data_IF_452773552834
#
_entry.id   IF_452773552834
#
_cell.length_a   1.000
_cell.length_b   1.000
_cell.length_c   1.000
_cell.angle_alpha   90.00
_cell.angle_beta   90.00
_cell.angle_gamma   90.00
#
_symmetry.space_group_name_H-M   'P 1'
#
loop_
_entity.id
_entity.type
_entity.pdbx_description
1 polymer ?
#
# COMPACT_ATOMS: atom_id res chain seq x y z
N UNK A 1 -3.56 6.30 -18.60
CA UNK A 1 -4.56 7.04 -18.25
C UNK A 1 -4.37 7.80 -19.61
N UNK A 2 -5.75 8.23 -20.13
CA UNK A 2 -6.16 8.94 -21.32
C UNK A 2 -6.57 10.48 -20.95
N UNK A 3 -6.63 11.32 -21.85
CA UNK A 3 -7.37 12.73 -21.49
C UNK A 3 -9.01 12.68 -21.25
N UNK A 4 -9.18 11.63 -21.73
CA UNK A 4 -10.88 11.17 -21.58
C UNK A 4 -11.08 10.12 -20.10
N UNK A 5 -10.19 9.79 -19.39
CA UNK A 5 -10.34 8.95 -18.00
C UNK A 5 -10.86 10.20 -17.23
N UNK A 6 -11.94 10.06 -16.51
CA UNK A 6 -13.00 11.10 -15.68
C UNK A 6 -12.11 10.72 -14.20
N UNK A 7 -10.76 11.34 -14.14
CA UNK A 7 -10.20 11.22 -12.75
C UNK A 7 -10.61 11.88 -12.13
N UNK A 8 -11.20 12.91 -11.65
CA UNK A 8 -12.05 13.71 -10.82
C UNK A 8 -13.30 12.05 -10.33
N UNK A 9 -14.53 11.81 -11.14
CA UNK A 9 -15.50 11.41 -10.67
C UNK A 9 -14.87 9.90 -10.20
N UNK A 10 -13.63 9.15 -11.25
CA UNK A 10 -13.41 7.82 -10.06
C UNK A 10 -11.97 8.10 -9.06
N UNK A 11 -11.93 9.30 -8.93
CA UNK A 11 -11.17 9.49 -7.83
C UNK A 11 -11.81 9.53 -6.04
N UNK A 12 -13.47 9.99 -6.38
CA UNK A 12 -14.59 10.45 -5.82
C UNK A 12 -14.81 9.00 -5.44
N UNK A 13 -15.51 8.30 -6.68
CA UNK A 13 -16.21 6.94 -6.92
C UNK A 13 -14.98 6.05 -5.62
N UNK A 14 -14.40 5.82 -6.13
CA UNK A 14 -13.31 5.12 -5.53
C UNK A 14 -13.68 4.74 -3.91
N UNK A 15 -13.22 5.58 -3.55
CA UNK A 15 -13.14 5.75 -1.84
C UNK A 15 -14.27 5.76 -1.48
N UNK A 16 -15.48 6.19 -1.64
CA UNK A 16 -16.52 6.15 -1.15
C UNK A 16 -17.22 4.71 -1.62
N UNK A 17 -17.55 4.08 -2.50
CA UNK A 17 -17.71 2.76 -2.68
C UNK A 17 -16.32 1.76 -1.71
N UNK A 18 -15.58 2.29 -1.19
CA UNK A 18 -14.69 1.23 -0.81
C UNK A 18 -14.99 1.62 1.30
N UNK A 19 -15.39 2.83 1.02
CA UNK A 19 -15.71 2.93 2.29
C UNK A 19 -17.17 2.49 2.64
N UNK A 20 -18.48 2.97 1.73
CA UNK A 20 -19.49 2.76 2.02
C UNK A 20 -19.13 0.86 2.56
N UNK A 21 -18.69 0.32 1.77
CA UNK A 21 -18.81 -1.41 1.54
C UNK A 21 -18.07 -2.13 2.90
N UNK A 22 -16.88 -0.48 3.58
CA UNK A 22 -16.45 -0.97 4.63
C UNK A 22 -17.53 -0.89 6.15
N UNK A 23 -18.46 0.20 5.88
CA UNK A 23 -19.38 0.31 6.80
C UNK A 23 -20.00 -0.67 6.84
N UNK A 24 -20.46 -0.71 5.51
CA UNK A 24 -22.19 -2.31 6.08
C UNK A 24 -21.35 -3.75 6.33
N UNK A 25 -20.23 -3.55 5.80
CA UNK A 25 -18.99 -5.05 6.65
C UNK A 25 -19.33 -5.03 7.84
N UNK A 26 -19.00 -3.67 8.38
CA UNK A 26 -19.19 -3.22 9.73
C UNK A 26 -20.52 -3.79 10.79
N UNK A 27 -21.13 -2.80 9.56
CA UNK A 27 -22.72 -2.79 10.41
C UNK A 27 -23.32 -4.24 10.88
N UNK A 28 -23.12 -5.13 9.36
CA UNK A 28 -23.28 -6.77 9.83
C UNK A 28 -22.36 -7.73 10.36
N UNK A 29 -21.07 -7.54 10.62
CA UNK A 29 -20.51 -7.73 11.54
C UNK A 29 -20.60 -7.21 12.82
N UNK A 30 -21.01 -6.48 13.32
CA UNK A 30 -21.54 -6.23 14.48
C UNK A 30 -22.70 -6.43 14.99
N UNK A 31 -23.63 -6.55 14.04
CA UNK A 31 -25.15 -7.25 14.29
C UNK A 31 -25.43 -8.67 14.64
N UNK A 32 -24.18 -9.10 13.74
CA UNK A 32 -24.29 -10.54 14.41
C UNK A 32 -23.71 -10.96 15.44
N UNK A 33 -22.70 -10.44 15.32
CA UNK A 33 -21.79 -10.66 16.84
C UNK A 33 -22.65 -10.37 18.00
N UNK A 34 -23.47 -9.19 18.10
CA UNK A 34 -24.56 -8.82 19.09
C UNK A 34 -26.21 -9.84 18.88
N UNK A 35 -26.35 -10.02 17.84
CA UNK A 35 -27.45 -11.04 17.67
C UNK A 35 -26.98 -12.25 18.48
N UNK A 36 -26.07 -12.66 17.90
CA UNK A 36 -25.69 -14.28 18.40
C UNK A 36 -24.82 -14.55 19.81
N UNK A 37 -24.61 -13.47 20.51
CA UNK A 37 -23.55 -13.60 21.76
C UNK A 37 -25.25 -13.48 22.78
N UNK A 38 -26.14 -12.35 22.35
CA UNK A 38 -26.89 -12.37 23.21
C UNK A 38 -28.14 -13.16 23.43
N UNK A 39 -28.12 -14.27 22.60
CA UNK A 39 -28.68 -15.36 22.50
C UNK A 39 -27.85 -16.41 23.46
N UNK A 40 -26.62 -16.40 23.20
CA UNK A 40 -26.29 -17.25 24.06
C UNK A 40 -26.21 -16.92 26.06
N UNK A 41 -26.76 -15.84 26.01
CA UNK A 41 -26.92 -14.99 27.32
C UNK A 41 -26.18 -14.31 27.40
N UNK A 42 -24.65 -13.99 27.05
CA UNK A 42 -23.46 -13.62 26.93
C UNK A 42 -23.96 -11.10 27.53
N UNK A 43 -23.63 -11.26 28.52
CA UNK A 43 -24.01 -9.35 28.71
C UNK A 43 -23.02 -8.46 27.69
N UNK A 44 -24.05 -7.17 27.90
CA UNK A 44 -23.31 -6.09 26.13
C UNK A 44 -22.59 -5.72 26.69
N UNK A 45 -21.43 -6.02 28.17
CA UNK A 45 -20.58 -5.30 28.60
C UNK A 45 -19.44 -6.17 27.86
N UNK A 46 -19.90 -8.11 28.07
CA UNK A 46 -19.16 -8.68 27.75
C UNK A 46 -18.71 -8.82 26.14
N UNK A 47 -20.01 -8.57 25.44
CA UNK A 47 -19.55 -8.58 24.10
C UNK A 47 -19.13 -6.77 23.43
N UNK A 48 -19.49 -6.15 24.14
CA UNK A 48 -18.17 -5.03 23.91
C UNK A 48 -16.75 -5.29 23.78
N UNK A 49 -16.72 -6.03 24.91
CA UNK A 49 -15.10 -6.34 25.15
C UNK A 49 -14.35 -7.34 24.05
N UNK A 50 -15.88 -8.03 23.70
CA UNK A 50 -15.13 -9.23 22.63
C UNK A 50 -14.67 -8.63 21.21
N UNK A 51 -15.86 -7.51 21.16
CA UNK A 51 -15.68 -6.35 19.47
C UNK A 51 -14.42 -5.23 19.92
N UNK A 52 -13.67 -5.38 21.15
CA UNK A 52 -12.58 -4.65 21.42
C UNK A 52 -11.17 -5.78 21.09
N UNK A 53 -11.38 -6.86 21.11
CA UNK A 53 -10.56 -7.50 21.26
C UNK A 53 -10.13 -8.30 19.48
N UNK A 54 -9.10 -7.55 19.23
CA UNK A 54 -8.71 -7.26 17.21
C UNK A 54 -8.70 -8.87 17.20
N UNK A 55 -8.23 -9.97 18.23
CA UNK A 55 -7.76 -11.14 18.19
C UNK A 55 -6.03 -11.16 18.09
N UNK A 56 -5.41 -12.51 17.98
CA UNK A 56 -3.43 -12.51 17.42
C UNK A 56 -4.35 -12.39 16.40
N UNK A 57 -2.49 -11.15 15.99
CA UNK A 57 -2.30 -10.56 14.58
C UNK A 57 -3.07 -9.82 14.09
N UNK A 58 -4.68 -9.31 14.86
CA UNK A 58 -5.80 -8.92 14.38
C UNK A 58 -6.02 -9.46 13.24
N UNK A 59 -6.34 -10.84 13.20
CA UNK A 59 -6.96 -11.94 12.65
C UNK A 59 -8.30 -12.24 13.07
N UNK A 60 -8.52 -12.41 14.35
CA UNK A 60 -9.26 -12.67 15.04
C UNK A 60 -10.91 -12.64 14.75
N UNK A 61 -10.96 -11.56 14.15
CA UNK A 61 -12.52 -11.30 14.06
C UNK A 61 -13.20 -12.29 12.71
N UNK A 62 -11.83 -12.04 11.61
CA UNK A 62 -11.95 -12.84 10.20
C UNK A 62 -12.42 -14.02 10.70
N UNK A 63 -11.10 -14.99 11.13
CA UNK A 63 -10.55 -16.36 10.90
C UNK A 63 -11.58 -17.34 12.24
N UNK A 64 -11.69 -16.46 13.39
CA UNK A 64 -12.18 -17.10 14.42
C UNK A 64 -13.71 -17.10 14.35
N UNK A 65 -13.91 -15.50 14.55
CA UNK A 65 -15.38 -15.42 14.97
C UNK A 65 -16.29 -15.69 13.94
N UNK A 66 -16.04 -15.48 12.25
CA UNK A 66 -16.95 -15.55 11.47
C UNK A 66 -17.37 -17.39 11.14
N UNK A 67 -16.78 -18.47 11.46
CA UNK A 67 -17.33 -18.82 11.55
C UNK A 67 -17.82 -19.88 12.28
N UNK A 68 -17.71 -19.50 13.71
CA UNK A 68 -18.40 -19.22 15.38
C UNK A 68 -19.70 -18.78 15.16
N UNK A 69 -19.79 -17.88 14.59
CA UNK A 69 -21.31 -17.41 13.98
C UNK A 69 -22.16 -17.74 12.94
N UNK A 70 -21.65 -18.28 12.03
CA UNK A 70 -22.29 -19.44 11.26
C UNK A 70 -22.65 -21.10 11.72
N UNK A 71 -21.72 -21.33 12.35
CA UNK A 71 -22.00 -22.40 13.10
C UNK A 71 -23.53 -22.38 13.72
N UNK A 72 -24.04 -21.61 14.51
CA UNK A 72 -25.62 -22.67 14.71
C UNK A 72 -26.80 -22.16 13.95
N UNK A 73 -26.34 -21.78 12.40
CA UNK A 73 -27.56 -21.74 11.06
C UNK A 73 -27.36 -23.18 10.68
N UNK A 74 -26.26 -24.05 10.94
CA UNK A 74 -26.19 -25.47 9.95
C UNK A 74 -25.63 -25.55 8.96
N UNK A 75 -26.34 -26.19 8.08
CA UNK A 75 -26.33 -26.49 6.57
C UNK A 75 -26.05 -25.00 5.86
N UNK A 76 -26.57 -24.27 6.15
CA UNK A 76 -26.91 -22.77 5.75
C UNK A 76 -26.09 -21.87 6.14
N UNK A 77 -25.28 -21.97 6.99
CA UNK A 77 -23.83 -21.45 7.70
C UNK A 77 -22.54 -21.79 7.51
N UNK A 78 -22.68 -22.95 7.00
CA UNK A 78 -21.67 -23.81 6.16
C UNK A 78 -21.26 -23.70 4.66
N UNK A 79 -22.40 -23.03 3.79
CA UNK A 79 -22.55 -22.47 2.74
C UNK A 79 -22.48 -21.11 2.94
N UNK A 80 -22.65 -20.41 3.88
CA UNK A 80 -22.73 -18.83 3.90
C UNK A 80 -21.17 -18.96 4.43
N UNK A 81 -20.44 -19.69 5.13
CA UNK A 81 -18.80 -19.39 5.75
C UNK A 81 -18.00 -19.80 4.58
N UNK A 82 -18.82 -20.92 3.45
CA UNK A 82 -17.63 -20.91 2.42
C UNK A 82 -17.85 -19.76 1.61
N UNK A 83 -18.80 -19.25 1.10
CA UNK A 83 -19.52 -17.93 0.18
C UNK A 83 -18.27 -17.13 0.86
N UNK A 84 -18.35 -16.84 2.30
CA UNK A 84 -17.41 -15.46 2.87
C UNK A 84 -16.20 -15.47 3.15
N UNK A 85 -15.00 -16.82 3.06
CA UNK A 85 -14.14 -17.15 2.59
C UNK A 85 -13.98 -16.91 1.06
N UNK A 86 -14.66 -17.36 0.41
CA UNK A 86 -14.55 -17.10 -1.26
C UNK A 86 -14.39 -15.75 -1.46
N UNK A 87 -15.42 -14.63 -0.40
CA UNK A 87 -15.63 -13.47 -0.80
C UNK A 87 -13.86 -12.43 -0.73
N UNK A 88 -14.08 -12.96 0.87
CA UNK A 88 -12.12 -12.28 1.36
C UNK A 88 -10.77 -12.89 0.64
N UNK A 89 -11.25 -13.79 -0.28
CA UNK A 89 -10.25 -14.44 -0.95
C UNK A 89 -10.08 -13.36 -2.41
N UNK A 90 -10.90 -13.46 -2.58
CA UNK A 90 -11.39 -12.59 -4.03
C UNK A 90 -10.71 -11.00 -4.21
N UNK A 91 -11.47 -10.39 -2.77
CA UNK A 91 -11.22 -9.18 -2.55
C UNK A 91 -9.53 -9.25 -2.16
N UNK A 92 -9.15 -9.67 -1.77
CA UNK A 92 -7.24 -10.07 -1.19
C UNK A 92 -6.77 -10.34 -2.75
N UNK A 93 -6.93 -10.83 -3.43
CA UNK A 93 -6.40 -11.10 -5.47
C UNK A 93 -6.83 -9.81 -5.82
N UNK A 94 -7.59 -9.35 -5.83
CA UNK A 94 -7.55 -7.63 -6.73
C UNK A 94 -7.43 -7.02 -6.35
N UNK A 95 -6.65 -6.78 -5.20
CA UNK A 95 -5.76 -5.69 -3.94
C UNK A 95 -4.39 -6.21 -4.21
N UNK A 96 -4.17 -7.60 -4.67
CA UNK A 96 -2.54 -7.98 -4.63
C UNK A 96 -1.96 -8.07 -6.09
N UNK A 97 -3.50 -7.76 -7.39
CA UNK A 97 -2.78 -7.37 -8.57
C UNK A 97 -2.54 -5.91 -8.62
N UNK A 98 -2.84 -5.22 -7.61
CA UNK A 98 -2.69 -3.34 -8.06
C UNK A 98 -1.27 -3.39 -6.97
N UNK A 99 -0.83 -3.84 -6.34
CA UNK A 99 0.02 -4.27 -5.52
C UNK A 99 1.15 -4.70 -5.99
N UNK A 100 1.23 -5.74 -7.31
CA UNK A 100 2.35 -6.13 -8.20
C UNK A 100 2.29 -5.74 -9.43
N UNK A 101 1.03 -4.47 -9.96
CA UNK A 101 1.97 -4.06 -11.09
C UNK A 101 2.47 -2.47 -10.69
N UNK A 102 2.58 -2.14 -9.61
CA UNK A 102 3.44 -0.88 -9.59
C UNK A 102 4.80 -1.35 -9.40
N UNK A 103 5.27 -2.41 -8.83
CA UNK A 103 6.99 -2.33 -8.89
C UNK A 103 7.49 -3.38 -10.31
N UNK A 104 6.13 -3.82 -11.15
CA UNK A 104 6.55 -4.22 -12.61
C UNK A 104 6.14 -3.42 -13.73
N UNK A 105 5.89 -2.40 -13.58
CA UNK A 105 5.93 -0.87 -14.28
C UNK A 105 7.04 -0.02 -13.56
N UNK A 106 7.98 -0.02 -12.19
CA UNK A 106 9.01 0.43 -12.16
C UNK A 106 10.14 -0.35 -12.89
N UNK A 107 9.76 -1.16 -13.28
CA UNK A 107 10.78 -2.18 -13.92
C UNK A 107 10.77 -1.90 -15.59
N UNK A 108 9.77 -1.76 -16.00
CA UNK A 108 9.34 -1.50 -16.81
C UNK A 108 10.03 0.27 -17.98
N UNK A 109 9.84 0.64 -16.54
CA UNK A 109 10.36 1.92 -16.74
C UNK A 109 12.08 1.74 -16.71
N UNK A 110 12.72 1.34 -15.70
CA UNK A 110 14.07 0.47 -16.12
C UNK A 110 13.87 0.01 -17.66
N UNK A 111 13.66 -0.29 -18.37
CA UNK A 111 13.03 -1.19 -19.81
C UNK A 111 13.71 -2.49 -19.37
N UNK A 112 13.02 -3.36 -18.27
CA UNK A 112 12.85 -4.86 -18.51
C UNK A 112 11.58 -4.96 -18.85
N UNK A 113 11.82 -6.19 -19.73
CA UNK A 113 10.36 -6.38 -20.87
C UNK A 113 9.63 -6.95 -19.71
N UNK A 114 8.30 -6.58 -19.89
CA UNK A 114 6.88 -7.38 -18.42
C UNK A 114 7.28 -8.94 -18.55
N UNK A 115 7.36 -9.10 -19.75
CA UNK A 115 7.63 -10.85 -19.85
C UNK A 115 9.00 -11.09 -18.88
N UNK A 116 9.53 -10.80 -18.37
CA UNK A 116 10.64 -11.27 -17.77
C UNK A 116 10.33 -10.15 -16.12
N UNK A 117 10.45 -9.23 -15.78
CA UNK A 117 9.49 -8.12 -14.73
C UNK A 117 8.43 -9.08 -14.33
N UNK A 118 7.66 -9.41 -14.89
CA UNK A 118 5.95 -9.96 -13.74
C UNK A 118 6.80 -11.37 -12.84
N UNK A 119 7.58 -12.03 -13.66
CA UNK A 119 7.60 -13.37 -12.79
C UNK A 119 9.28 -13.03 -12.02
N UNK A 120 10.07 -12.37 -12.34
CA UNK A 120 10.58 -11.36 -11.30
C UNK A 120 10.30 -11.36 -9.50
N UNK A 121 8.87 -10.45 -9.81
CA UNK A 121 8.41 -9.48 -9.18
C UNK A 121 7.74 -10.37 -8.24
N UNK A 122 6.72 -11.43 -8.96
CA UNK A 122 6.08 -12.32 -8.11
C UNK A 122 6.89 -13.45 -7.43
N UNK A 123 8.24 -13.71 -7.72
CA UNK A 123 8.86 -14.83 -7.19
C UNK A 123 9.61 -14.31 -6.10
N UNK A 124 9.79 -12.90 -6.11
CA UNK A 124 10.39 -11.66 -4.67
C UNK A 124 9.13 -12.27 -3.87
N UNK A 125 8.14 -11.37 -4.57
CA UNK A 125 7.11 -11.20 -3.84
C UNK A 125 6.84 -12.47 -2.98
N UNK A 126 6.31 -13.34 -3.21
CA UNK A 126 6.53 -14.98 -2.63
C UNK A 126 7.72 -15.45 -1.87
N UNK A 127 8.42 -15.15 -1.99
CA UNK A 127 9.91 -14.91 -1.07
C UNK A 127 10.37 -14.26 0.00
N UNK A 128 10.02 -12.90 -0.19
CA UNK A 128 9.42 -12.10 0.90
C UNK A 128 8.60 -12.23 1.71
N UNK A 129 7.21 -12.36 1.34
CA UNK A 129 6.32 -13.02 2.25
C UNK A 129 6.40 -14.16 2.55
N UNK A 130 7.11 -15.48 2.46
CA UNK A 130 7.28 -16.69 3.09
C UNK A 130 7.57 -16.79 4.82
N UNK A 131 8.29 -15.42 5.24
CA UNK A 131 8.65 -15.16 6.55
C UNK A 131 6.91 -14.90 7.38
N UNK A 132 6.48 -13.83 6.77
CA UNK A 132 5.32 -13.49 7.10
C UNK A 132 4.08 -14.56 7.02
N UNK A 133 3.87 -15.82 6.31
CA UNK A 133 2.97 -17.07 6.40
C UNK A 133 3.88 -18.11 7.26
N UNK A 134 4.74 -18.16 7.82
CA UNK A 134 5.10 -19.01 8.40
C UNK A 134 5.22 -18.39 9.96
N UNK A 135 5.56 -17.43 10.21
CA UNK A 135 5.89 -16.89 11.66
C UNK A 135 4.62 -15.73 11.83
N UNK A 136 3.75 -15.73 12.76
CA UNK A 136 2.42 -14.78 12.57
C UNK A 136 3.52 -13.44 13.70
N UNK A 137 4.73 -13.64 14.25
CA UNK A 137 5.32 -12.56 14.61
C UNK A 137 5.21 -11.74 13.68
N UNK A 138 6.40 -12.12 12.72
CA UNK A 138 6.93 -11.48 12.18
C UNK A 138 5.90 -10.67 11.24
N UNK A 139 4.73 -11.15 10.54
CA UNK A 139 3.63 -10.86 10.43
C UNK A 139 3.09 -9.34 10.80
N UNK A 140 3.06 -9.75 11.93
CA UNK A 140 2.64 -8.02 12.81
C UNK A 140 3.65 -7.46 13.04
N UNK A 141 5.05 -7.17 13.00
CA UNK A 141 5.80 -6.50 13.09
C UNK A 141 6.06 -6.29 11.81
N UNK A 142 5.84 -6.87 10.21
CA UNK A 142 5.76 -6.08 9.08
C UNK A 142 4.55 -4.87 9.09
N UNK A 143 3.43 -5.74 9.49
CA UNK A 143 2.27 -4.59 9.26
C UNK A 143 2.26 -3.55 10.13
N UNK A 144 2.92 -3.69 11.52
CA UNK A 144 3.33 -2.28 12.40
C UNK A 144 4.18 -1.45 11.41
N UNK A 145 5.32 -2.04 11.06
CA UNK A 145 6.44 -1.24 10.31
C UNK A 145 5.51 -1.00 9.31
N UNK A 146 5.25 -1.19 8.17
CA UNK A 146 4.30 -0.88 6.68
C UNK A 146 3.34 0.06 7.35
N UNK A 147 2.74 -0.15 8.14
CA UNK A 147 1.70 0.99 8.36
C UNK A 147 2.35 2.58 8.33
N UNK A 148 3.23 2.83 9.45
CA UNK A 148 4.35 3.84 9.02
C UNK A 148 4.45 4.15 7.99
N UNK A 149 5.05 3.52 7.26
CA UNK A 149 5.39 3.65 5.84
C UNK A 149 3.98 4.35 4.80
N UNK A 150 2.89 3.90 5.44
CA UNK A 150 1.60 4.22 4.36
C UNK A 150 1.60 6.08 5.24
N UNK A 151 1.95 6.29 5.98
CA UNK A 151 1.88 7.86 6.67
C UNK A 151 2.88 8.24 6.02
N UNK A 152 4.05 8.03 5.80
CA UNK A 152 5.11 8.98 4.79
C UNK A 152 4.86 8.94 3.19
N UNK A 153 4.08 7.92 3.38
CA UNK A 153 3.57 8.03 1.97
C UNK A 153 2.64 8.68 1.45
N UNK A 154 1.48 8.95 2.42
CA UNK A 154 0.63 10.15 2.48
C UNK A 154 1.25 11.17 2.73
N UNK A 155 2.34 11.77 3.34
CA UNK A 155 2.79 13.07 3.22
C UNK A 155 3.95 13.03 2.18
N UNK A 156 4.61 12.03 1.13
CA UNK A 156 5.13 12.22 0.32
C UNK A 156 3.87 12.52 -0.78
N UNK A 157 2.78 11.90 -0.86
CA UNK A 157 2.00 12.14 -1.83
C UNK A 157 1.45 13.58 -1.59
N UNK A 158 0.70 14.29 -0.61
CA UNK A 158 0.27 15.30 -0.46
C UNK A 158 1.46 16.47 -1.04
N UNK A 159 2.56 15.94 -0.58
CA UNK A 159 3.75 17.87 -0.58
C UNK A 159 3.98 17.47 -2.27
N UNK A 160 3.48 16.71 -3.21
CA UNK A 160 3.74 17.11 -4.51
C UNK A 160 3.21 18.29 -4.88
N UNK A 161 1.20 17.83 -4.86
CA UNK A 161 1.22 19.15 -5.14
C UNK A 161 1.56 20.74 -4.78
N UNK A 162 1.47 20.35 -2.94
CA UNK A 162 1.92 22.24 -2.45
C UNK A 162 2.87 22.19 -2.69
N UNK A 163 3.97 21.43 -3.43
CA UNK A 163 5.48 22.27 -4.10
C UNK A 163 4.72 22.73 -5.43
N UNK A 164 3.92 21.99 -6.53
CA UNK A 164 3.71 22.62 -7.20
C UNK A 164 2.77 24.29 -7.75
N UNK A 165 2.35 24.14 -6.10
CA UNK A 165 1.35 24.89 -5.93
C UNK A 165 0.09 24.33 -5.77
N UNK A 166 -0.99 24.30 -4.76
CA UNK A 166 -2.08 23.82 -5.12
C UNK A 166 -2.88 23.97 -6.20
N UNK A 167 -2.96 25.47 -6.57
CA UNK A 167 -4.02 25.93 -7.26
C UNK A 167 -4.00 25.85 -8.22
N UNK A 168 -2.54 25.42 -8.89
CA UNK A 168 -1.83 25.55 -10.54
C UNK A 168 -1.88 24.16 -10.49
N UNK A 169 -1.80 23.17 -9.78
CA UNK A 169 -1.84 21.63 -9.69
C UNK A 169 -3.11 21.30 -10.08
N UNK A 170 -4.34 22.11 -9.13
CA UNK A 170 -5.99 21.63 -9.82
C UNK A 170 -5.98 22.52 -11.39
N UNK A 171 -5.90 23.51 -11.37
CA UNK A 171 -6.03 23.97 -12.83
C UNK A 171 -5.95 23.22 -13.86
N UNK A 172 -3.94 23.15 -14.19
CA UNK A 172 -3.39 22.62 -15.03
C UNK A 172 -3.52 21.54 -15.16
N UNK A 173 -3.79 20.64 -14.16
CA UNK A 173 -3.09 19.09 -14.33
C UNK A 173 -4.54 18.40 -14.30
N UNK A 174 -5.68 18.90 -13.61
CA UNK A 174 -6.89 18.18 -13.65
C UNK A 174 -8.26 18.54 -14.27
N UNK A 175 -8.34 19.95 -14.12
CA UNK A 175 -9.21 20.40 -14.30
C UNK A 175 -8.94 21.64 -16.19
N UNK A 176 -7.97 21.52 -16.39
CA UNK A 176 -7.70 21.84 -18.31
C UNK A 176 -7.59 20.41 -18.62
N UNK A 177 -7.00 19.56 -17.79
CA UNK A 177 -6.12 18.23 -18.67
C UNK A 177 -7.60 17.30 -19.30
N UNK A 178 -8.21 16.94 -18.42
CA UNK A 178 -9.34 16.17 -18.62
C UNK A 178 -10.88 16.98 -19.52
N UNK A 179 -10.97 16.18 -21.05
CA UNK A 179 -12.14 16.70 -21.69
C UNK A 179 -13.96 16.87 -21.42
N UNK A 180 -13.49 15.59 -20.64
CA UNK A 180 -15.09 15.28 -19.90
C UNK A 180 -15.59 14.73 -18.19
N UNK A 181 -14.80 15.93 -17.48
CA UNK A 181 -14.87 15.56 -16.45
C UNK A 181 -15.34 16.71 -15.37
N UNK A 182 -15.90 16.30 -14.43
CA UNK A 182 -16.27 17.46 -13.16
C UNK A 182 -14.75 18.08 -12.63
N UNK A 183 -15.22 19.10 -12.75
CA UNK A 183 -14.23 20.16 -12.49
C UNK A 183 -14.55 20.52 -10.62
N UNK A 184 -12.69 19.92 -10.55
CA UNK A 184 -12.12 19.75 -8.83
C UNK A 184 -12.38 21.43 -8.05
N UNK A 185 -13.25 21.64 -7.52
CA UNK A 185 -13.56 22.80 -6.51
C UNK A 185 -12.45 23.42 -5.87
N UNK A 186 -12.45 24.37 -5.41
CA UNK A 186 -11.75 25.33 -4.71
C UNK A 186 -11.05 25.04 -3.17
N UNK A 187 -12.36 24.48 -2.69
CA UNK A 187 -12.20 23.39 -1.36
C UNK A 187 -11.03 22.50 -1.35
N UNK A 188 -11.07 22.23 -2.26
CA UNK A 188 -9.59 20.93 -2.74
C UNK A 188 -8.14 21.63 -2.35
N UNK A 189 -7.90 23.05 -2.32
CA UNK A 189 -6.75 23.52 -2.11
C UNK A 189 -6.60 23.83 -0.52
N UNK A 190 -7.53 24.16 -0.05
CA UNK A 190 -7.66 24.08 1.59
C UNK A 190 -7.61 22.94 2.19
N UNK A 191 -8.34 21.68 1.67
CA UNK A 191 -7.43 20.48 1.79
C UNK A 191 -6.42 20.17 1.97
N UNK A 192 -5.81 20.42 0.73
CA UNK A 192 -4.48 20.02 0.54
C UNK A 192 -3.12 20.94 0.99
N UNK A 193 -3.23 21.77 1.14
CA UNK A 193 -2.60 23.08 2.02
C UNK A 193 -3.14 22.89 3.50
N UNK A 194 -3.67 22.50 3.92
CA UNK A 194 -3.93 22.83 5.53
C UNK A 194 -4.13 21.38 5.85
N UNK A 195 -5.84 20.97 5.43
CA UNK A 195 -6.09 20.08 6.68
C UNK A 195 -5.05 18.70 6.07
N UNK A 196 -4.68 18.41 5.04
CA UNK A 196 -3.64 17.36 4.56
C UNK A 196 -2.69 17.35 5.48
N UNK A 197 -1.79 18.37 5.32
CA UNK A 197 -0.69 18.29 6.33
C UNK A 197 -1.17 18.64 8.11
N UNK A 198 -2.12 18.85 8.19
CA UNK A 198 -2.84 19.06 9.48
C UNK A 198 -3.00 16.96 10.15
N UNK A 199 -3.75 16.21 9.74
CA UNK A 199 -3.72 15.01 9.78
C UNK A 199 -2.65 14.43 9.86
N UNK A 200 -1.28 13.94 8.57
CA UNK A 200 -0.83 13.58 8.80
C UNK A 200 0.33 13.98 9.61
N UNK A 201 0.41 14.94 10.44
CA UNK A 201 1.10 15.28 11.30
C UNK A 201 0.44 14.93 12.77
N UNK A 202 -0.98 14.79 13.09
CA UNK A 202 -1.55 14.00 14.23
C UNK A 202 -1.58 12.40 13.72
N UNK A 203 -1.17 12.25 13.04
CA UNK A 203 -1.33 10.62 12.86
C UNK A 203 0.04 10.27 12.72
N UNK A 204 1.42 11.38 12.54
CA UNK A 204 2.68 10.87 13.09
C UNK A 204 2.54 11.43 14.34
N UNK A 205 2.23 12.19 14.90
CA UNK A 205 2.22 12.06 16.55
C UNK A 205 2.04 11.22 17.04
N UNK A 206 0.52 10.83 17.02
CA UNK A 206 -0.16 9.58 17.42
C UNK A 206 0.55 8.68 17.44
N UNK A 207 1.14 7.82 16.25
CA UNK A 207 1.82 6.91 16.04
C UNK A 207 3.22 7.03 17.22
N UNK A 208 3.41 7.72 17.11
CA UNK A 208 5.00 7.91 17.68
C UNK A 208 4.67 7.98 19.66
N UNK A 209 3.68 8.71 19.82
CA UNK A 209 2.75 8.35 21.25
C UNK A 209 1.97 6.87 21.59
N UNK A 210 1.88 6.56 20.83
CA UNK A 210 0.95 5.21 20.87
C UNK A 210 2.05 4.35 20.78
N UNK A 211 3.34 4.03 20.75
CA UNK A 211 4.36 3.48 20.48
C UNK A 211 5.31 3.43 21.94
N UNK A 212 5.23 4.57 22.42
CA UNK A 212 6.29 5.32 23.47
C UNK A 212 5.58 5.03 24.92
N UNK A 213 4.40 5.13 24.39
CA UNK A 213 3.36 4.90 25.81
C UNK A 213 3.13 3.04 26.27
N UNK A 214 3.25 2.16 25.04
CA UNK A 214 3.30 1.06 25.08
C UNK A 214 3.68 0.44 26.57
N UNK A 215 3.07 0.09 27.31
CA UNK A 215 3.70 -0.59 28.49
C UNK A 215 4.39 -2.17 28.17
N UNK A 216 3.72 -2.56 27.08
CA UNK A 216 4.23 -4.21 26.89
C UNK A 216 5.96 -4.43 26.15
N UNK A 217 5.98 -2.92 25.41
CA UNK A 217 7.39 -2.70 24.25
C UNK A 217 7.94 -1.88 24.54
N UNK A 218 9.38 -1.54 25.11
CA UNK A 218 10.04 -0.53 25.29
C UNK A 218 10.23 -0.24 23.81
N UNK A 219 9.92 1.34 23.70
CA UNK A 219 10.36 1.92 22.24
C UNK A 219 11.91 1.91 21.58
N UNK A 220 12.35 1.58 22.61
CA UNK A 220 14.26 1.66 22.52
C UNK A 220 14.99 0.22 22.39
N UNK A 221 14.45 -0.66 22.82
CA UNK A 221 14.69 -2.40 22.54
C UNK A 221 14.38 -2.79 21.20
N UNK A 222 14.60 -3.33 20.58
CA UNK A 222 14.20 -4.12 19.59
C UNK A 222 13.11 -5.17 19.95
N UNK A 223 11.83 -4.62 19.90
CA UNK A 223 10.72 -5.62 20.15
C UNK A 223 10.31 -5.94 18.56
N UNK A 224 9.17 -6.69 18.87
CA UNK A 224 7.84 -6.93 17.62
C UNK A 224 7.04 -5.28 16.66
N UNK A 225 7.14 -4.86 18.48
CA UNK A 225 6.08 -3.45 18.10
C UNK A 225 6.38 -2.23 18.32
N UNK A 226 8.36 -1.98 18.39
CA UNK A 226 9.24 -0.77 19.11
C UNK A 226 9.06 -0.22 17.86
N UNK A 227 9.27 1.19 18.37
CA UNK A 227 9.96 2.26 17.24
C UNK A 227 11.14 2.38 17.10
N UNK A 228 11.93 1.62 17.36
CA UNK A 228 13.48 1.09 16.77
C UNK A 228 13.58 0.14 15.83
N UNK A 229 12.66 -0.75 16.47
CA UNK A 229 13.07 -2.07 15.24
C UNK A 229 12.28 -1.39 13.78
N UNK A 230 10.98 -0.13 13.57
CA UNK A 230 10.69 0.26 12.96
C UNK A 230 11.84 0.84 12.19
N UNK A 231 12.52 1.76 13.15
CA UNK A 231 13.41 3.28 12.60
C UNK A 231 14.83 2.10 11.57
N UNK A 232 15.22 1.42 12.39
CA UNK A 232 16.21 0.02 11.72
C UNK A 232 15.96 -0.40 10.58
N UNK A 233 14.45 -1.15 10.58
CA UNK A 233 14.03 -1.79 9.09
C UNK A 233 14.01 -0.81 7.71
N UNK A 234 13.22 0.09 8.24
CA UNK A 234 13.05 1.38 7.05
C UNK A 234 15.06 2.04 7.13
N UNK A 235 16.13 2.58 7.66
CA UNK A 235 17.10 2.45 7.57
C UNK A 235 17.38 1.29 6.43
N UNK A 236 17.21 0.09 6.80
CA UNK A 236 18.19 -1.04 5.96
C UNK A 236 17.33 -0.93 4.81
N UNK A 237 15.90 -0.77 4.64
CA UNK A 237 15.25 -0.46 3.26
C UNK A 237 15.98 0.61 2.82
N UNK A 238 15.76 1.79 2.79
CA UNK A 238 16.79 2.98 2.77
C UNK A 238 17.88 2.73 1.92
N UNK A 239 18.90 1.90 2.98
CA UNK A 239 20.35 1.45 2.45
C UNK A 239 20.27 0.61 0.89
N UNK A 240 19.10 -0.78 0.46
CA UNK A 240 19.27 -1.35 -0.19
C UNK A 240 18.84 -0.61 -1.14
N UNK A 241 17.49 0.58 -1.27
CA UNK A 241 17.15 1.15 -2.14
C UNK A 241 18.32 1.92 -3.08
N UNK A 242 18.99 2.91 -1.93
CA UNK A 242 19.88 3.24 -2.75
C UNK A 242 21.10 3.05 -3.23
N UNK A 243 21.57 1.74 -2.97
CA UNK A 243 22.70 1.18 -2.93
C UNK A 243 22.11 0.38 -4.46
N UNK A 244 20.86 -0.32 -4.61
CA UNK A 244 20.39 -0.70 -5.81
C UNK A 244 20.53 0.69 -6.88
N UNK A 245 19.73 1.73 -6.74
CA UNK A 245 19.63 2.45 -7.63
C UNK A 245 21.09 3.03 -8.17
N UNK A 246 22.13 3.27 -7.03
CA UNK A 246 23.66 3.56 -7.47
C UNK A 246 24.07 2.69 -8.25
N UNK A 247 24.07 1.10 -8.34
CA UNK A 247 24.51 0.40 -9.30
C UNK A 247 23.66 0.39 -10.37
N UNK A 248 22.45 0.52 -10.01
CA UNK A 248 21.39 0.83 -11.78
C UNK A 248 22.58 2.03 -12.11
N UNK A 249 22.53 3.20 -11.61
CA UNK A 249 22.82 4.07 -12.68
C UNK A 249 24.32 3.85 -12.81
N UNK A 250 25.01 3.55 -12.45
CA UNK A 250 26.63 2.98 -12.57
C UNK A 250 26.63 2.16 -13.72
N UNK A 251 25.76 0.83 -13.51
CA UNK A 251 25.96 0.06 -15.12
C UNK A 251 25.68 0.88 -16.17
N UNK A 252 24.38 1.75 -15.70
CA UNK A 252 23.65 2.48 -17.41
C UNK A 252 24.83 3.66 -17.47
N UNK A 253 25.78 4.28 -16.78
CA UNK A 253 26.68 4.65 -17.55
C UNK A 253 27.99 4.29 -18.04
N UNK A 254 28.33 3.43 -17.46
CA UNK A 254 29.26 2.45 -17.79
C UNK A 254 28.95 2.05 -19.13
N UNK A 255 27.51 1.25 -19.57
CA UNK A 255 27.23 0.84 -20.78
C UNK A 255 27.22 2.17 -21.68
N UNK A 256 26.79 2.89 -21.14
CA UNK A 256 26.56 4.67 -22.28
C UNK A 256 27.98 5.09 -23.33
N UNK A 257 28.63 5.17 -21.47
CA UNK A 257 30.19 5.26 -22.24
C UNK A 257 30.91 4.08 -22.92
N UNK A 258 30.75 2.62 -22.36
CA UNK A 258 31.13 2.20 -23.83
C UNK A 258 30.48 1.93 -25.15
N UNK A 259 29.00 2.16 -25.64
CA UNK A 259 28.61 2.46 -26.72
C UNK A 259 29.00 3.47 -27.05
N UNK A 260 28.99 4.82 -26.47
CA UNK A 260 29.62 6.23 -27.51
C UNK A 260 31.32 5.32 -27.78
N UNK A 261 32.41 4.93 -26.96
CA UNK A 261 33.91 5.22 -27.47
C UNK A 261 33.26 3.79 -28.83
N UNK A 262 32.55 2.82 -28.28
CA UNK A 262 32.74 2.29 -29.92
C UNK A 262 32.20 2.79 -31.17
N UNK A 263 31.02 3.66 -30.94
CA UNK A 263 30.64 4.43 -32.32
C UNK A 263 31.30 5.30 -32.64
N UNK A 264 32.98 6.02 -31.91
CA UNK A 264 33.69 7.21 -32.20
C UNK A 264 35.00 6.37 -32.87
N UNK A 265 34.98 4.75 -32.73
CA UNK A 265 35.84 4.19 -33.12
C UNK A 265 34.93 3.20 -34.44
N UNK A 266 34.40 3.12 -34.08
CA UNK A 266 33.45 2.65 -35.92
C UNK A 266 33.13 4.31 -36.90
N UNK A 267 33.09 4.91 -36.56
CA UNK A 267 32.66 6.17 -37.36
C UNK A 267 34.22 6.96 -37.71
N UNK A 268 35.90 6.67 -37.32
CA UNK A 268 36.78 6.61 -37.54
C UNK A 268 37.29 5.36 -38.22
N UNK A 269 36.93 4.36 -38.21
CA UNK A 269 37.14 3.26 -39.44
C UNK A 269 36.71 3.70 -40.43
N UNK A 270 35.41 4.29 -40.90
CA UNK A 270 34.49 4.63 -42.09
C UNK A 270 35.44 5.61 -42.86
N UNK A 271 35.74 6.79 -41.99
CA UNK A 271 36.70 7.68 -42.40
C UNK A 271 37.78 7.42 -43.31
N UNK A 272 38.81 6.50 -42.36
CA UNK A 272 39.90 6.40 -43.14
C UNK A 272 39.71 5.41 -44.52
N UNK A 273 38.38 4.04 -44.38
CA UNK A 273 37.95 3.39 -45.46
C UNK A 273 37.77 4.22 -46.73
N UNK A 274 37.02 5.38 -46.46
CA UNK A 274 36.66 6.09 -48.09
C UNK A 274 37.81 7.24 -48.22
N UNK A 275 39.03 7.28 -47.33
CA UNK A 275 40.61 7.92 -48.13
C UNK A 275 40.64 6.98 -48.53
N UNK A 276 40.83 5.99 -49.23
CA UNK A 276 41.36 4.99 -49.55
C UNK A 276 40.84 4.54 -51.08
N UNK A 277 39.77 5.35 -51.66
CA UNK A 277 38.92 5.14 -52.81
C UNK A 277 39.22 6.11 -53.88
#
# INVERSE_FOLDING_TARGET
MSRRDSVVKLGIALPVCNNLISLLSAITLFSTVFSTKMKEGANTTEIARLLREDGYANTGLTFLWMPVLYEPLGIAGRVLSSLFFLCLSLGGISSLVAMIELPVHTLEEMRVPRKYGLPVVFVVLFCVGLPSALDLDILVNQDFVWAFGQILAGVITISLPIRYGASKFRDDLVNQFGLDDWKLPRIWDYIINFIGPVIALALFVSFVIDTVKDEKTEWYKLGRESLMTCLVEWIVVLLLLLMANVLWMYRRRTRRRIHRISSIRDAQREVFTNDER
#
